data_IF_928263640723
#
_entry.id   IF_928263640723
#
_cell.length_a   1.000
_cell.length_b   1.000
_cell.length_c   1.000
_cell.angle_alpha   90.00
_cell.angle_beta   90.00
_cell.angle_gamma   90.00
#
_symmetry.space_group_name_H-M   'P 1'
#
loop_
_entity.id
_entity.type
_entity.pdbx_description
1 polymer ?
#
# COMPACT_ATOMS: atom_id res chain seq x y z
N UNK A 1 -62.60 26.37 25.14
CA UNK A 1 -61.61 25.50 24.28
C UNK A 1 -60.07 26.00 25.25
N UNK A 2 -60.03 24.71 25.78
CA UNK A 2 -58.81 24.60 26.57
C UNK A 2 -57.08 24.34 25.67
N UNK A 3 -56.19 25.49 25.82
CA UNK A 3 -55.09 25.38 25.48
C UNK A 3 -54.42 24.08 26.15
N UNK A 4 -53.89 23.48 25.47
CA UNK A 4 -53.33 21.84 25.78
C UNK A 4 -51.66 22.56 26.02
N UNK A 5 -50.87 23.31 27.30
CA UNK A 5 -49.54 23.55 27.50
C UNK A 5 -48.96 22.09 27.15
N UNK A 6 -48.09 21.85 26.04
CA UNK A 6 -47.25 21.33 25.74
C UNK A 6 -45.67 21.63 26.47
N UNK A 7 -45.53 20.91 27.98
CA UNK A 7 -44.47 21.02 28.81
C UNK A 7 -42.86 20.80 28.10
N UNK A 8 -42.54 21.90 27.50
CA UNK A 8 -41.04 21.73 27.36
C UNK A 8 -39.95 21.20 28.34
N UNK A 9 -39.63 19.89 27.84
CA UNK A 9 -38.69 19.62 28.77
C UNK A 9 -37.41 19.74 28.85
N UNK A 10 -36.70 20.22 29.50
CA UNK A 10 -35.67 21.05 29.98
C UNK A 10 -34.58 19.77 30.11
N UNK A 11 -33.54 20.12 29.55
CA UNK A 11 -32.44 18.66 29.74
C UNK A 11 -31.42 19.34 30.83
N UNK A 12 -31.32 18.72 31.67
CA UNK A 12 -30.22 18.77 32.99
C UNK A 12 -28.99 18.81 32.52
N UNK A 13 -28.17 19.90 33.10
CA UNK A 13 -26.84 20.12 33.09
C UNK A 13 -25.99 18.96 33.44
N UNK A 14 -26.46 18.24 34.29
CA UNK A 14 -25.78 16.35 35.03
C UNK A 14 -26.27 15.74 33.51
N UNK A 15 -27.01 15.87 33.13
CA UNK A 15 -27.59 14.86 32.24
C UNK A 15 -26.42 14.81 30.67
N UNK A 16 -26.22 16.27 29.82
CA UNK A 16 -25.26 15.92 29.41
C UNK A 16 -23.64 15.92 29.78
N UNK A 17 -23.55 16.14 31.09
CA UNK A 17 -22.15 16.02 32.04
C UNK A 17 -22.00 14.52 31.89
N UNK A 18 -22.77 13.72 32.41
CA UNK A 18 -22.67 11.90 31.74
C UNK A 18 -22.07 11.63 30.53
N UNK A 19 -22.80 12.04 29.65
CA UNK A 19 -22.85 11.96 28.45
C UNK A 19 -21.99 12.05 27.46
N UNK A 20 -21.15 13.45 27.87
CA UNK A 20 -19.63 13.93 27.18
C UNK A 20 -18.62 12.98 27.93
N UNK A 21 -18.65 12.46 29.46
CA UNK A 21 -17.70 11.71 30.26
C UNK A 21 -17.58 10.53 29.35
N UNK A 22 -19.31 10.10 29.21
CA UNK A 22 -18.54 8.60 28.62
C UNK A 22 -18.74 8.41 27.32
N UNK A 23 -19.40 9.41 26.28
CA UNK A 23 -17.84 9.77 24.95
C UNK A 23 -17.04 10.28 25.21
N UNK A 24 -16.19 10.58 25.91
CA UNK A 24 -15.23 10.78 26.02
C UNK A 24 -14.11 9.42 25.77
N UNK A 25 -14.54 8.52 27.11
CA UNK A 25 -13.81 7.62 27.32
C UNK A 25 -13.60 6.22 26.46
N UNK A 26 -15.03 6.56 25.50
CA UNK A 26 -15.10 5.62 24.64
C UNK A 26 -14.57 6.02 23.42
N UNK A 27 -14.12 7.33 23.51
CA UNK A 27 -12.90 7.84 22.23
C UNK A 27 -12.12 7.35 22.48
N UNK A 28 -11.80 7.62 24.08
CA UNK A 28 -9.94 7.32 24.42
C UNK A 28 -9.57 5.85 24.07
N UNK A 29 -10.62 4.58 23.95
CA UNK A 29 -9.74 3.23 23.29
C UNK A 29 -10.30 3.25 22.04
N UNK A 30 -11.43 3.59 21.51
CA UNK A 30 -11.61 3.59 20.26
C UNK A 30 -10.55 4.09 19.12
N UNK A 31 -9.87 5.08 19.55
CA UNK A 31 -9.11 5.57 18.59
C UNK A 31 -7.98 4.80 18.11
N UNK A 32 -6.78 4.51 18.96
CA UNK A 32 -5.74 4.20 19.17
C UNK A 32 -6.14 2.76 18.51
N UNK A 33 -7.08 1.89 18.44
CA UNK A 33 -7.74 0.41 18.19
C UNK A 33 -8.00 0.46 17.00
N UNK A 34 -8.33 1.73 16.12
CA UNK A 34 -8.94 2.07 14.71
C UNK A 34 -7.50 2.07 13.96
N UNK A 35 -6.71 2.76 14.99
CA UNK A 35 -5.19 3.21 14.00
C UNK A 35 -4.73 2.13 13.89
N UNK A 36 -4.28 1.15 14.53
CA UNK A 36 -3.34 -0.31 14.17
C UNK A 36 -4.52 -0.78 13.09
N UNK A 37 -5.38 -1.00 13.53
CA UNK A 37 -6.48 -2.22 12.75
C UNK A 37 -5.98 -1.72 10.91
N UNK A 38 -6.46 0.13 11.09
CA UNK A 38 -5.76 0.38 9.35
C UNK A 38 -4.77 0.01 8.72
N UNK A 39 -3.83 0.25 9.85
CA UNK A 39 -2.21 0.23 9.14
C UNK A 39 -2.00 -1.20 9.05
N UNK A 40 -2.53 -2.26 9.65
CA UNK A 40 -2.58 -3.72 9.67
C UNK A 40 -3.07 -3.90 8.27
N UNK A 41 -4.19 -3.81 8.01
CA UNK A 41 -4.83 -3.51 6.72
C UNK A 41 -4.37 -3.37 5.37
N UNK A 42 -3.42 -2.10 5.54
CA UNK A 42 -2.70 -1.48 4.56
C UNK A 42 -1.91 -2.62 3.89
N UNK A 43 -1.26 -2.87 5.27
CA UNK A 43 0.21 -3.95 5.06
C UNK A 43 -0.43 -5.29 4.13
N UNK A 44 -1.48 -5.72 4.73
CA UNK A 44 -2.36 -6.61 4.46
C UNK A 44 -2.19 -7.22 3.12
N UNK A 45 -3.11 -5.56 2.73
CA UNK A 45 -3.15 -5.42 1.10
C UNK A 45 -2.10 -5.10 0.21
N UNK A 46 -0.90 -4.55 0.66
CA UNK A 46 0.20 -4.50 0.08
C UNK A 46 1.01 -5.46 -0.05
N UNK A 47 1.00 -7.11 0.99
CA UNK A 47 1.46 -7.88 0.70
C UNK A 47 0.84 -9.03 -0.49
N UNK A 48 -0.42 -8.81 -0.37
CA UNK A 48 -1.02 -9.49 -1.81
C UNK A 48 -0.63 -8.52 -2.30
N UNK A 49 -0.70 -6.84 -3.00
CA UNK A 49 -0.21 -6.68 -4.03
C UNK A 49 0.83 -6.96 -4.99
N UNK A 50 1.78 -7.26 -3.91
CA UNK A 50 3.28 -7.45 -4.34
C UNK A 50 3.26 -8.77 -4.82
N UNK A 51 2.86 -9.99 -3.67
CA UNK A 51 2.45 -11.34 -3.87
C UNK A 51 1.93 -11.81 -5.95
N UNK A 52 0.63 -10.51 -6.31
CA UNK A 52 0.16 -10.59 -7.89
C UNK A 52 1.22 -9.84 -8.43
N UNK A 53 2.02 -9.22 -8.22
CA UNK A 53 2.65 -8.39 -9.06
C UNK A 53 4.06 -9.21 -9.64
N UNK A 54 4.66 -9.88 -8.64
CA UNK A 54 5.46 -11.09 -8.65
C UNK A 54 4.98 -11.63 -9.53
N UNK A 55 4.22 -12.41 -9.73
CA UNK A 55 3.54 -13.67 -10.16
C UNK A 55 3.49 -13.23 -11.97
N UNK A 56 2.83 -11.83 -11.75
CA UNK A 56 2.90 -11.77 -13.17
C UNK A 56 3.69 -11.01 -13.94
N UNK A 57 5.42 -10.88 -13.13
CA UNK A 57 6.21 -10.59 -13.36
C UNK A 57 6.96 -11.89 -13.96
N UNK A 58 6.82 -12.65 -13.48
CA UNK A 58 7.56 -14.27 -13.69
C UNK A 58 6.72 -14.29 -14.80
N UNK A 59 5.62 -14.57 -15.31
CA UNK A 59 4.84 -14.89 -16.32
C UNK A 59 4.79 -13.44 -17.45
N UNK A 60 5.64 -12.28 -17.28
CA UNK A 60 5.99 -11.35 -18.44
C UNK A 60 7.65 -12.01 -18.84
N UNK A 61 8.19 -12.48 -17.95
CA UNK A 61 9.60 -13.47 -18.30
C UNK A 61 9.48 -14.40 -19.28
N UNK A 62 8.56 -15.21 -18.78
CA UNK A 62 8.46 -16.60 -19.68
C UNK A 62 8.00 -16.00 -21.17
N UNK A 63 7.39 -14.91 -21.20
CA UNK A 63 6.53 -14.74 -22.98
C UNK A 63 7.71 -14.12 -23.34
N UNK A 64 8.54 -13.11 -22.72
CA UNK A 64 8.92 -12.10 -23.45
C UNK A 64 10.73 -12.99 -23.47
N UNK A 65 11.10 -13.76 -23.62
CA UNK A 65 12.08 -14.76 -23.89
C UNK A 65 13.40 -14.35 -22.63
N UNK A 66 13.05 -14.80 -21.33
CA UNK A 66 13.75 -14.60 -20.40
C UNK A 66 13.76 -12.86 -19.82
N UNK A 67 13.32 -11.97 -20.78
CA UNK A 67 13.33 -10.74 -20.02
C UNK A 67 12.32 -10.54 -18.92
N UNK A 68 12.93 -9.93 -18.07
CA UNK A 68 11.31 -9.00 -17.37
C UNK A 68 11.17 -7.56 -17.90
N UNK A 69 10.10 -7.15 -17.63
CA UNK A 69 9.77 -5.17 -18.38
C UNK A 69 10.62 -4.78 -17.54
N UNK A 70 10.46 -3.55 -18.35
CA UNK A 70 11.03 -2.34 -18.49
C UNK A 70 10.34 -1.18 -18.05
N UNK A 71 10.17 -0.95 -16.77
CA UNK A 71 8.67 -0.15 -16.39
C UNK A 71 9.00 1.33 -16.30
N UNK A 72 10.12 1.65 -15.88
CA UNK A 72 11.00 2.72 -15.87
C UNK A 72 10.21 3.42 -14.77
N UNK A 73 9.00 4.42 -14.80
CA UNK A 73 8.32 5.11 -14.11
C UNK A 73 7.15 4.74 -14.10
N UNK A 74 6.69 3.56 -14.58
CA UNK A 74 5.00 3.28 -15.37
C UNK A 74 5.06 1.82 -15.23
N UNK A 75 3.53 1.22 -15.48
CA UNK A 75 3.70 -0.03 -15.39
C UNK A 75 2.92 0.00 -17.02
N UNK A 76 3.17 0.41 -17.83
CA UNK A 76 2.52 -0.08 -18.95
C UNK A 76 2.59 -1.32 -19.89
N UNK A 77 4.03 -2.09 -19.21
CA UNK A 77 4.43 -3.14 -19.78
C UNK A 77 3.56 -4.37 -19.17
N UNK A 78 3.20 -3.62 -18.09
CA UNK A 78 2.34 -4.86 -17.64
C UNK A 78 0.91 -4.88 -17.86
N UNK A 79 0.27 -3.60 -17.84
CA UNK A 79 -1.14 -2.69 -18.17
C UNK A 79 -1.45 -3.15 -18.95
N UNK A 80 -0.72 -2.81 -20.38
CA UNK A 80 -1.03 -3.02 -21.57
C UNK A 80 -0.64 -4.65 -22.13
N UNK A 81 -0.87 -4.27 -23.65
CA UNK A 81 -0.63 -5.77 -24.43
C UNK A 81 0.94 -5.14 -25.23
N UNK A 82 1.82 -6.18 -25.40
CA UNK A 82 3.10 -6.40 -25.21
C UNK A 82 3.42 -7.19 -26.58
N UNK A 83 4.24 -6.61 -27.48
CA UNK A 83 5.23 -7.36 -28.34
C UNK A 83 6.39 -8.56 -27.77
N UNK A 84 6.56 -9.25 -28.50
CA UNK A 84 7.44 -10.45 -27.80
C UNK A 84 8.85 -9.25 -27.29
N UNK A 85 8.99 -8.16 -27.85
CA UNK A 85 10.28 -7.26 -27.19
C UNK A 85 9.75 -6.73 -26.59
N UNK A 86 8.56 -6.21 -25.34
CA UNK A 86 8.20 -5.77 -24.69
C UNK A 86 7.94 -4.44 -25.23
N UNK A 87 7.60 -3.93 -26.86
CA UNK A 87 7.22 -2.94 -27.02
C UNK A 87 5.24 -3.04 -26.59
N UNK A 88 5.02 -1.97 -26.31
CA UNK A 88 3.85 -1.36 -25.85
C UNK A 88 2.55 -0.91 -26.77
N UNK A 89 2.81 -1.11 -28.16
CA UNK A 89 2.81 -1.00 -29.55
C UNK A 89 2.19 -2.48 -29.72
N UNK A 90 2.91 -3.82 -29.37
CA UNK A 90 2.56 -4.92 -29.61
C UNK A 90 1.03 -5.42 -28.89
N UNK A 91 0.30 -6.32 -29.74
CA UNK A 91 -0.97 -7.19 -29.07
C UNK A 91 -0.78 -8.43 -29.13
N UNK A 92 0.66 -9.26 -28.87
CA UNK A 92 0.67 -10.39 -29.12
C UNK A 92 0.81 -10.82 -27.33
N UNK A 93 1.57 -10.12 -26.44
CA UNK A 93 0.99 -11.13 -25.37
C UNK A 93 0.63 -9.52 -24.32
N UNK A 94 0.17 -10.39 -22.75
CA UNK A 94 -0.25 -9.33 -21.88
C UNK A 94 -1.74 -8.96 -21.83
N UNK A 95 -2.72 -8.08 -21.22
CA UNK A 95 -1.81 -7.70 -20.40
C UNK A 95 -1.84 -8.34 -19.14
N UNK A 96 -0.50 -8.57 -18.18
CA UNK A 96 -0.24 -9.18 -16.98
C UNK A 96 -1.23 -8.41 -15.82
N UNK A 97 -1.60 -7.16 -15.66
CA UNK A 97 -2.34 -6.30 -14.88
C UNK A 97 -3.27 -5.71 -15.38
N UNK A 98 -4.45 -5.83 -14.75
CA UNK A 98 -5.38 -5.18 -15.13
C UNK A 98 -5.79 -3.20 -14.68
N UNK A 99 -4.86 -2.82 -13.75
CA UNK A 99 -4.23 -1.35 -13.02
C UNK A 99 -2.74 -1.64 -12.57
N UNK A 100 -2.98 -0.46 -12.57
CA UNK A 100 -1.27 0.10 -11.93
C UNK A 100 -1.51 -0.30 -10.74
N UNK A 101 -0.78 -0.96 -10.16
CA UNK A 101 -1.15 -1.17 -8.17
C UNK A 101 -0.86 -0.22 -7.61
N UNK A 102 -1.14 0.69 -6.54
CA UNK A 102 -1.74 1.94 -5.71
C UNK A 102 -0.81 1.48 -4.35
N UNK A 103 0.19 1.80 -3.80
CA UNK A 103 0.59 1.76 -2.82
C UNK A 103 -0.02 2.74 -1.35
N UNK A 104 -0.41 1.80 -0.51
CA UNK A 104 -1.63 2.65 0.57
C UNK A 104 -0.20 3.18 1.29
N UNK A 105 0.49 3.26 1.27
CA UNK A 105 1.59 4.08 2.35
C UNK A 105 1.75 5.55 1.73
N UNK A 106 2.20 5.17 0.03
CA UNK A 106 3.04 6.95 -0.20
C UNK A 106 1.65 7.05 -1.01
N UNK A 107 0.14 6.33 -1.27
CA UNK A 107 -0.84 7.11 -2.55
C UNK A 107 -0.38 7.18 -3.73
N UNK A 108 0.85 6.03 -4.25
CA UNK A 108 1.60 6.33 -5.84
C UNK A 108 1.74 5.19 -6.16
N UNK A 109 1.22 4.85 -7.37
CA UNK A 109 1.87 4.36 -9.01
C UNK A 109 2.98 4.15 -9.27
N UNK A 110 4.20 5.03 -8.81
CA UNK A 110 5.12 5.18 -9.41
C UNK A 110 5.82 4.20 -9.38
N UNK A 111 7.04 3.67 -9.93
CA UNK A 111 7.88 2.64 -9.75
C UNK A 111 9.34 4.06 -10.31
N UNK A 112 10.44 3.62 -9.25
CA UNK A 112 11.90 3.67 -9.68
C UNK A 112 12.27 2.65 -9.81
N UNK A 113 12.93 2.55 -11.45
CA UNK A 113 13.72 1.46 -12.11
C UNK A 113 14.74 1.83 -11.86
N UNK A 114 15.28 0.62 -10.81
CA UNK A 114 17.28 0.86 -11.02
C UNK A 114 17.92 -0.39 -10.60
N UNK A 115 19.10 -0.58 -11.48
CA UNK A 115 19.66 -1.98 -11.67
C UNK A 115 20.77 -1.98 -9.96
N UNK A 116 20.55 -0.65 -9.18
CA UNK A 116 21.48 -0.37 -7.94
C UNK A 116 20.23 -1.28 -7.05
N UNK A 117 20.83 -2.54 -6.23
CA UNK A 117 20.25 -2.97 -5.01
C UNK A 117 19.23 -2.01 -4.40
N UNK A 118 17.87 -2.33 -4.87
CA UNK A 118 16.67 -1.47 -4.38
C UNK A 118 16.51 -0.42 -3.62
N UNK A 119 17.10 0.61 -3.49
CA UNK A 119 17.59 2.00 -2.69
C UNK A 119 16.56 2.56 -2.29
N UNK A 120 17.18 3.49 -1.27
CA UNK A 120 16.00 4.82 -1.10
C UNK A 120 15.32 5.12 -2.45
N UNK A 121 13.78 4.85 -2.14
CA UNK A 121 13.30 5.62 -3.58
C UNK A 121 13.30 7.11 -3.47
N UNK A 122 13.24 7.98 -4.43
CA UNK A 122 12.50 9.72 -4.61
C UNK A 122 11.39 9.49 -3.73
N UNK A 123 10.98 11.00 -3.22
CA UNK A 123 9.90 10.91 -2.22
C UNK A 123 8.53 11.24 -3.59
N UNK A 124 7.53 10.59 -3.07
CA UNK A 124 5.96 10.21 -3.90
C UNK A 124 6.51 8.82 -5.34
N UNK A 125 7.34 8.13 -4.66
CA UNK A 125 7.24 6.87 -5.71
C UNK A 125 6.85 5.72 -4.67
N UNK A 126 5.79 4.94 -5.02
CA UNK A 126 5.53 3.27 -4.25
C UNK A 126 6.47 2.54 -4.75
N UNK A 127 6.81 1.92 -5.75
CA UNK A 127 7.40 0.97 -5.64
C UNK A 127 9.20 1.53 -6.29
N UNK A 128 9.69 0.31 -5.94
CA UNK A 128 11.05 0.09 -6.42
C UNK A 128 11.24 -1.01 -6.87
N UNK A 129 12.09 -1.40 -8.52
CA UNK A 129 11.91 -2.18 -8.95
C UNK A 129 13.46 -2.26 -9.69
N UNK A 130 13.76 -3.84 -10.04
CA UNK A 130 15.27 -3.84 -10.40
C UNK A 130 14.99 -4.85 -11.85
N UNK A 131 15.20 -4.38 -13.29
CA UNK A 131 14.80 -5.31 -14.16
C UNK A 131 15.93 -6.87 -14.18
N UNK A 132 16.84 -6.25 -13.83
CA UNK A 132 17.56 -7.54 -14.51
C UNK A 132 17.38 -8.44 -13.44
N UNK A 133 16.59 -9.12 -12.69
CA UNK A 133 16.25 -9.56 -11.64
C UNK A 133 14.73 -10.09 -11.31
N UNK A 134 14.23 -9.01 -11.91
CA UNK A 134 12.62 -8.93 -11.13
C UNK A 134 12.21 -8.80 -9.87
N UNK A 135 13.17 -8.28 -9.22
CA UNK A 135 13.14 -7.88 -7.87
C UNK A 135 12.19 -6.43 -7.93
N UNK A 136 11.41 -6.65 -6.97
CA UNK A 136 10.26 -5.52 -5.97
C UNK A 136 10.39 -5.47 -4.98
N UNK A 137 10.12 -4.37 -4.25
CA UNK A 137 9.65 -3.54 -3.18
C UNK A 137 8.52 -2.46 -3.38
N UNK A 138 7.51 -2.42 -1.85
CA UNK A 138 6.99 -1.12 -1.72
C UNK A 138 7.64 -0.32 -0.85
N UNK A 139 7.36 0.32 -1.06
CA UNK A 139 7.69 1.96 -0.38
C UNK A 139 7.24 2.28 0.55
N UNK A 140 7.62 2.04 1.98
CA UNK A 140 6.59 1.99 3.02
C UNK A 140 6.79 3.69 3.87
N UNK A 141 7.57 3.86 3.69
CA UNK A 141 8.11 5.08 4.37
C UNK A 141 9.14 6.28 3.65
N UNK A 142 8.42 7.51 3.01
CA UNK A 142 9.69 7.91 2.53
C UNK A 142 10.72 9.02 3.46
N UNK A 143 10.27 9.54 4.58
CA UNK A 143 10.85 9.40 5.66
C UNK A 143 12.03 8.59 6.97
N UNK A 144 11.85 7.55 6.30
CA UNK A 144 12.82 6.80 6.78
C UNK A 144 14.29 6.55 6.21
N UNK A 145 14.12 6.77 4.87
CA UNK A 145 15.16 6.93 3.75
C UNK A 145 16.37 7.36 4.21
N UNK A 146 16.88 7.46 6.20
CA UNK A 146 18.06 7.86 6.39
C UNK A 146 18.69 6.97 7.47
N UNK A 147 18.04 6.25 7.88
CA UNK A 147 19.09 4.61 8.66
C UNK A 147 18.48 3.84 8.60
N UNK A 148 18.42 2.77 7.38
CA UNK A 148 18.48 1.98 8.07
C UNK A 148 18.87 1.11 6.74
N UNK A 149 19.81 0.33 6.60
CA UNK A 149 21.01 -0.23 5.73
C UNK A 149 20.72 -1.76 6.19
N UNK A 150 19.71 -2.06 5.96
CA UNK A 150 19.64 -3.68 6.22
C UNK A 150 20.23 -4.52 5.35
N UNK A 151 21.43 -4.68 5.55
CA UNK A 151 22.37 -5.89 4.48
C UNK A 151 21.87 -7.13 4.95
N UNK A 152 21.79 -8.02 3.66
CA UNK A 152 21.47 -9.40 3.58
C UNK A 152 21.64 -10.19 5.20
N UNK A 153 21.82 -9.83 5.81
CA UNK A 153 21.70 -10.90 7.41
C UNK A 153 20.37 -11.06 8.26
N UNK A 154 20.00 -9.77 7.96
CA UNK A 154 18.90 -9.70 8.93
C UNK A 154 17.34 -10.43 8.68
N UNK A 155 17.29 -11.33 7.80
CA UNK A 155 16.09 -12.22 7.55
C UNK A 155 16.24 -13.70 8.52
N UNK A 156 17.33 -13.41 9.65
CA UNK A 156 17.06 -15.09 10.72
C UNK A 156 16.86 -14.00 12.05
N UNK A 157 15.81 -13.70 12.10
CA UNK A 157 15.35 -13.68 13.59
C UNK A 157 13.89 -12.67 13.55
N UNK A 158 12.30 -13.79 13.23
CA UNK A 158 11.12 -13.22 13.41
C UNK A 158 10.88 -15.04 14.03
N UNK A 159 11.90 -15.13 15.23
CA UNK A 159 11.14 -16.47 16.06
C UNK A 159 11.79 -16.22 17.39
N UNK A 160 11.02 -16.26 18.51
CA UNK A 160 10.85 -15.88 19.81
C UNK A 160 10.88 -14.47 19.99
N UNK A 161 10.27 -14.01 20.74
CA UNK A 161 10.20 -13.75 22.45
C UNK A 161 8.72 -14.26 22.77
N UNK A 162 8.55 -14.49 23.89
CA UNK A 162 6.99 -14.75 24.90
C UNK A 162 6.58 -12.85 25.33
#
# INVERSE_FOLDING_TARGET
MGASQIKRRAFTLVEILIVVVILGILAAVVIPQFSDAAETAKASSLVSQLQTVRSQLELYMIQHNGNYPSLGSNWNQLTQTTSVSGATSGSDFGPYLQKSPINPFENSSSVDEGNNALGTAAAGVGWVYNPDNGQIKAVVNASKATTLSLSTEDVATYSSTE
#
